data_IF_653720781009
#
_entry.id   IF_653720781009
#
_cell.length_a   1.000
_cell.length_b   1.000
_cell.length_c   1.000
_cell.angle_alpha   90.00
_cell.angle_beta   90.00
_cell.angle_gamma   90.00
#
_symmetry.space_group_name_H-M   'P 1'
#
loop_
_entity.id
_entity.type
_entity.pdbx_description
1 polymer ?
#
# COMPACT_ATOMS: atom_id res chain seq x y z
N UNK A 1 19.44 -60.70 48.92
CA UNK A 1 19.44 -60.40 50.45
C UNK A 1 20.82 -59.65 50.47
N UNK A 2 21.71 -59.61 49.92
CA UNK A 2 23.14 -58.54 49.89
C UNK A 2 22.66 -57.10 48.92
N UNK A 3 22.11 -57.44 47.82
CA UNK A 3 22.11 -55.98 47.05
C UNK A 3 20.73 -54.93 47.18
N UNK A 4 20.02 -56.00 48.51
CA UNK A 4 18.75 -54.66 48.97
C UNK A 4 19.42 -54.06 50.43
N UNK A 5 20.79 -54.51 50.89
CA UNK A 5 21.68 -53.98 52.38
C UNK A 5 22.18 -52.89 51.77
N UNK A 6 22.81 -52.66 50.27
CA UNK A 6 23.71 -51.65 49.54
C UNK A 6 22.74 -50.89 48.83
N UNK A 7 21.91 -50.93 48.74
CA UNK A 7 21.06 -49.98 47.73
C UNK A 7 20.99 -50.05 46.12
N UNK A 8 21.48 -51.30 45.78
CA UNK A 8 21.64 -51.33 44.74
C UNK A 8 20.42 -51.91 43.66
N UNK A 9 19.05 -52.03 44.26
CA UNK A 9 18.20 -52.81 44.09
C UNK A 9 17.48 -51.27 43.70
N UNK A 10 17.63 -50.32 44.28
CA UNK A 10 16.55 -48.80 44.32
C UNK A 10 18.27 -48.18 43.07
N UNK A 11 18.98 -48.50 43.10
CA UNK A 11 19.44 -47.67 41.85
C UNK A 11 19.20 -48.48 40.81
N UNK A 12 18.92 -49.53 40.47
CA UNK A 12 18.29 -50.12 39.49
C UNK A 12 17.40 -50.31 38.65
N UNK A 13 16.86 -49.96 39.87
CA UNK A 13 15.07 -49.21 39.78
C UNK A 13 15.05 -47.70 38.96
N UNK A 14 16.12 -47.04 39.17
CA UNK A 14 15.75 -45.62 39.00
C UNK A 14 16.68 -45.44 37.82
N UNK A 15 17.71 -46.03 37.10
CA UNK A 15 18.64 -46.36 36.23
C UNK A 15 17.25 -46.87 34.81
N UNK A 16 16.64 -47.94 35.41
CA UNK A 16 15.65 -48.45 34.04
C UNK A 16 14.39 -47.41 33.86
N UNK A 17 14.19 -46.74 35.23
CA UNK A 17 12.80 -45.27 34.73
C UNK A 17 13.96 -44.27 34.03
N UNK A 18 14.85 -43.93 34.35
CA UNK A 18 16.02 -42.77 33.66
C UNK A 18 15.92 -43.72 32.46
N UNK A 19 16.31 -44.62 31.62
CA UNK A 19 16.24 -45.47 30.95
C UNK A 19 14.76 -44.76 29.99
N UNK A 20 13.75 -45.53 30.59
CA UNK A 20 12.56 -45.18 29.77
C UNK A 20 11.94 -43.87 29.47
N UNK A 21 12.14 -42.87 30.82
CA UNK A 21 12.27 -41.72 30.41
C UNK A 21 13.14 -41.02 28.92
N UNK A 22 13.87 -41.60 28.83
CA UNK A 22 14.93 -41.15 27.56
C UNK A 22 14.57 -41.34 26.36
N UNK A 23 14.17 -42.96 26.36
CA UNK A 23 13.35 -43.67 25.72
C UNK A 23 12.18 -42.75 24.72
N UNK A 24 11.35 -42.52 26.16
CA UNK A 24 9.94 -41.34 25.83
C UNK A 24 10.56 -39.89 25.23
N UNK A 25 11.97 -39.61 25.74
CA UNK A 25 11.88 -38.15 25.03
C UNK A 25 12.30 -37.87 23.86
N UNK A 26 13.48 -39.45 23.30
CA UNK A 26 14.48 -39.61 21.96
C UNK A 26 13.36 -39.72 21.02
N UNK A 27 12.13 -40.38 21.11
CA UNK A 27 11.25 -40.83 20.60
C UNK A 27 10.41 -39.45 20.14
N UNK A 28 9.67 -38.59 21.24
CA UNK A 28 9.59 -37.38 20.99
C UNK A 28 9.72 -36.37 20.38
N UNK A 29 11.35 -36.63 20.25
CA UNK A 29 12.60 -35.36 19.50
C UNK A 29 12.18 -36.24 18.16
N UNK A 30 12.07 -36.67 18.09
CA UNK A 30 12.46 -37.42 16.69
C UNK A 30 11.36 -37.64 16.20
N UNK A 31 10.05 -37.21 16.28
CA UNK A 31 8.44 -37.31 16.48
C UNK A 31 8.03 -35.69 15.95
N UNK A 32 8.73 -34.95 16.70
CA UNK A 32 8.81 -33.11 16.47
C UNK A 32 9.76 -32.71 15.27
N UNK A 33 11.19 -33.85 15.35
CA UNK A 33 11.77 -33.27 14.11
C UNK A 33 11.25 -33.90 12.24
N UNK A 34 10.53 -34.83 12.43
CA UNK A 34 9.79 -34.82 11.83
C UNK A 34 8.23 -34.07 10.91
N UNK A 35 7.66 -33.72 11.59
CA UNK A 35 6.74 -32.47 11.98
C UNK A 35 7.55 -31.51 11.82
N UNK A 36 8.65 -30.78 11.84
CA UNK A 36 9.60 -29.91 11.42
C UNK A 36 9.74 -30.18 9.89
N UNK A 37 10.52 -31.51 9.60
CA UNK A 37 10.56 -31.80 8.30
C UNK A 37 9.48 -31.74 7.05
N UNK A 38 8.61 -31.81 7.42
CA UNK A 38 6.90 -32.15 6.78
C UNK A 38 6.19 -30.43 6.71
N UNK A 39 6.62 -29.90 7.70
CA UNK A 39 6.31 -28.24 7.31
C UNK A 39 6.66 -27.44 6.81
N UNK A 40 7.82 -27.84 6.97
CA UNK A 40 9.05 -26.97 5.48
C UNK A 40 9.19 -27.23 4.60
N UNK A 41 8.78 -28.71 4.25
CA UNK A 41 8.14 -29.00 3.02
C UNK A 41 6.44 -28.55 2.06
N UNK A 42 5.93 -28.49 3.18
CA UNK A 42 4.39 -27.65 2.78
C UNK A 42 4.78 -26.38 2.31
N UNK A 43 5.77 -25.96 3.52
CA UNK A 43 6.16 -24.15 3.27
C UNK A 43 6.74 -23.88 1.95
N UNK A 44 7.87 -24.87 1.11
CA UNK A 44 8.19 -24.77 0.03
C UNK A 44 7.34 -24.69 -1.23
N UNK A 45 6.20 -26.09 -0.52
CA UNK A 45 5.35 -26.61 -1.52
C UNK A 45 4.19 -25.22 -1.97
N UNK A 46 3.86 -24.50 -0.97
CA UNK A 46 3.32 -23.33 -1.19
C UNK A 46 3.87 -22.30 -2.06
N UNK A 47 5.54 -21.63 -1.38
CA UNK A 47 5.95 -20.74 -2.16
C UNK A 47 6.45 -20.97 -3.38
N UNK A 48 6.59 -22.44 -4.12
CA UNK A 48 6.04 -22.91 -5.29
C UNK A 48 5.35 -22.92 -6.24
N UNK A 49 3.83 -22.57 -5.41
CA UNK A 49 2.52 -22.12 -6.15
C UNK A 49 2.60 -20.80 -6.06
N UNK A 50 2.74 -20.55 -5.48
CA UNK A 50 3.03 -18.48 -5.20
C UNK A 50 3.56 -18.43 -6.40
N UNK A 51 5.03 -18.78 -6.57
CA UNK A 51 5.49 -18.21 -7.73
C UNK A 51 5.41 -18.97 -9.00
N UNK A 52 4.50 -19.95 -8.98
CA UNK A 52 3.75 -20.67 -10.13
C UNK A 52 2.78 -19.51 -10.44
N UNK A 53 2.14 -19.34 -9.26
CA UNK A 53 1.25 -18.42 -9.88
C UNK A 53 1.32 -16.87 -10.35
N UNK A 54 2.22 -16.36 -9.67
CA UNK A 54 2.66 -14.94 -10.18
C UNK A 54 3.37 -14.79 -11.54
N UNK A 55 4.17 -15.87 -11.72
CA UNK A 55 4.44 -15.95 -13.18
C UNK A 55 3.12 -15.83 -14.01
N UNK A 56 2.32 -16.72 -14.03
CA UNK A 56 1.01 -16.82 -14.57
C UNK A 56 0.43 -15.95 -15.00
N UNK A 57 0.23 -14.86 -13.93
CA UNK A 57 -0.39 -13.72 -13.78
C UNK A 57 0.71 -12.98 -14.18
N UNK A 58 1.80 -12.62 -14.62
CA UNK A 58 2.73 -12.10 -15.46
C UNK A 58 2.96 -12.29 -16.94
N UNK A 59 2.35 -13.65 -17.04
CA UNK A 59 2.38 -14.50 -18.91
C UNK A 59 1.28 -13.82 -18.85
N UNK A 60 -0.02 -13.74 -18.41
CA UNK A 60 -1.70 -13.48 -18.62
C UNK A 60 -1.67 -11.47 -18.73
N UNK A 61 -0.55 -10.92 -17.86
CA UNK A 61 -0.87 -9.61 -17.80
C UNK A 61 -0.02 -9.20 -19.14
N UNK A 62 0.89 -9.86 -19.87
CA UNK A 62 1.64 -9.93 -21.03
C UNK A 62 1.16 -10.24 -22.00
N UNK A 63 0.19 -10.84 -21.73
CA UNK A 63 -0.96 -11.55 -22.78
C UNK A 63 -2.01 -10.37 -23.27
N UNK A 64 -2.72 -9.64 -21.65
CA UNK A 64 -3.44 -8.82 -22.33
C UNK A 64 -3.36 -7.67 -22.50
N UNK A 65 -1.75 -7.46 -22.41
CA UNK A 65 -1.18 -6.12 -22.95
C UNK A 65 -0.93 -6.27 -24.65
N UNK A 66 -0.69 -7.82 -25.02
CA UNK A 66 -1.24 -7.73 -26.38
C UNK A 66 -2.19 -8.35 -27.23
N UNK A 67 -3.11 -8.27 -26.45
CA UNK A 67 -4.39 -8.43 -26.93
C UNK A 67 -5.65 -7.28 -27.02
N UNK A 68 -4.81 -6.28 -26.58
CA UNK A 68 -5.45 -4.72 -26.20
C UNK A 68 -4.57 -4.50 -27.56
N UNK A 69 -3.59 -5.01 -28.47
CA UNK A 69 -3.31 -4.41 -29.40
C UNK A 69 -4.14 -4.25 -30.81
N UNK A 70 -5.07 -3.98 -30.47
CA UNK A 70 -6.08 -3.23 -31.18
C UNK A 70 -4.75 -2.38 -32.16
N UNK A 71 -5.05 -1.73 -33.43
CA UNK A 71 -4.13 -0.41 -33.87
C UNK A 71 -4.88 0.80 -33.05
N UNK A 72 -4.78 0.96 -31.91
CA UNK A 72 -5.26 1.81 -31.02
C UNK A 72 -4.32 3.22 -30.88
N UNK A 73 -4.78 4.17 -30.18
CA UNK A 73 -3.70 5.52 -30.16
C UNK A 73 -3.38 5.11 -28.95
N UNK A 74 -1.64 4.97 -28.68
CA UNK A 74 -0.80 4.94 -27.82
C UNK A 74 -0.30 6.42 -27.12
N UNK A 75 -0.42 6.61 -26.00
CA UNK A 75 0.06 7.75 -25.53
C UNK A 75 1.59 8.02 -25.82
N UNK A 76 1.78 9.13 -26.06
CA UNK A 76 3.09 10.08 -26.96
C UNK A 76 4.09 9.90 -25.76
N UNK A 77 3.87 9.60 -24.19
CA UNK A 77 4.76 9.42 -23.52
C UNK A 77 4.34 9.25 -21.85
N UNK A 78 4.72 8.05 -21.33
CA UNK A 78 4.32 8.45 -19.87
C UNK A 78 5.80 8.55 -19.38
N UNK A 79 5.58 9.59 -18.04
CA UNK A 79 6.27 9.89 -16.78
C UNK A 79 6.03 9.91 -15.93
N UNK A 80 6.78 9.43 -14.43
CA UNK A 80 6.61 9.74 -13.09
C UNK A 80 6.90 10.37 -12.75
N UNK A 81 6.25 11.46 -11.95
CA UNK A 81 6.88 12.49 -11.96
C UNK A 81 6.93 12.67 -9.89
N UNK A 82 8.17 13.79 -9.70
CA UNK A 82 7.95 13.53 -7.82
C UNK A 82 8.85 14.76 -7.34
N UNK A 83 8.59 15.50 -6.62
CA UNK A 83 9.20 16.23 -5.61
C UNK A 83 9.60 17.65 -6.77
N UNK A 84 10.99 18.22 -6.63
CA UNK A 84 11.39 19.27 -7.69
C UNK A 84 10.76 18.77 -9.15
N UNK A 85 11.21 18.06 -10.05
CA UNK A 85 10.20 17.89 -10.93
C UNK A 85 9.21 17.61 -11.72
N UNK A 86 8.51 17.19 -10.50
CA UNK A 86 6.78 17.27 -10.23
C UNK A 86 6.14 18.84 -10.35
N UNK A 87 6.72 19.91 -9.29
CA UNK A 87 6.63 21.13 -9.48
C UNK A 87 6.99 21.76 -10.35
N UNK A 88 8.20 21.80 -11.39
CA UNK A 88 8.63 22.41 -12.26
C UNK A 88 7.19 21.93 -13.07
N UNK A 89 6.89 20.58 -13.85
CA UNK A 89 5.96 20.49 -14.71
C UNK A 89 4.63 20.72 -14.41
N UNK A 90 4.25 21.29 -13.25
CA UNK A 90 2.98 21.91 -12.41
C UNK A 90 2.95 23.54 -12.95
N UNK A 91 4.59 23.93 -12.51
CA UNK A 91 4.68 25.08 -13.09
C UNK A 91 4.58 25.70 -14.81
N UNK A 92 4.89 24.79 -15.07
CA UNK A 92 4.52 24.90 -16.43
C UNK A 92 3.44 25.34 -17.04
N UNK A 93 2.58 23.61 -16.74
CA UNK A 93 1.19 24.18 -16.62
C UNK A 93 0.65 25.46 -16.30
N UNK A 94 0.85 25.77 -15.08
CA UNK A 94 0.04 26.88 -14.55
C UNK A 94 0.66 28.04 -15.66
N UNK A 95 1.79 28.31 -16.26
CA UNK A 95 2.39 29.59 -16.78
C UNK A 95 1.73 29.46 -18.23
N UNK A 96 1.06 29.05 -18.29
CA UNK A 96 0.33 28.42 -20.20
C UNK A 96 -0.88 29.35 -20.33
N UNK A 97 -0.89 30.70 -20.52
CA UNK A 97 -2.02 31.37 -20.83
C UNK A 97 -2.41 31.72 -22.43
N UNK A 98 -3.43 31.77 -22.56
CA UNK A 98 -4.23 31.60 -23.68
C UNK A 98 -5.11 33.15 -24.01
N UNK A 99 -6.54 33.07 -24.68
CA UNK A 99 -7.27 33.99 -25.13
C UNK A 99 -8.48 33.12 -24.29
N UNK A 100 -9.75 33.62 -23.85
CA UNK A 100 -10.39 33.44 -23.32
C UNK A 100 -11.23 31.95 -23.99
N UNK A 101 -11.51 31.12 -23.62
CA UNK A 101 -11.57 29.28 -23.59
C UNK A 101 -10.49 29.10 -24.28
N UNK A 102 -9.20 29.34 -24.34
CA UNK A 102 -8.81 28.87 -24.78
C UNK A 102 -8.06 27.12 -24.52
N UNK A 103 -7.95 26.87 -23.17
CA UNK A 103 -7.61 25.72 -22.45
C UNK A 103 -8.38 25.56 -21.66
N UNK A 104 -9.07 23.65 -21.65
CA UNK A 104 -9.80 22.96 -21.30
C UNK A 104 -8.76 22.51 -20.09
N UNK A 105 -9.40 22.51 -18.94
CA UNK A 105 -9.11 21.85 -18.27
C UNK A 105 -10.07 20.98 -17.40
N UNK A 106 -9.88 19.41 -17.23
CA UNK A 106 -10.78 18.79 -16.58
C UNK A 106 -10.34 17.87 -15.25
N UNK A 107 -10.99 17.54 -14.44
CA UNK A 107 -11.07 16.41 -13.38
C UNK A 107 -12.05 15.30 -13.55
N UNK A 108 -11.39 14.35 -14.58
CA UNK A 108 -12.04 13.14 -15.34
C UNK A 108 -11.58 11.95 -14.20
N UNK A 109 -13.11 11.01 -13.55
CA UNK A 109 -13.33 10.09 -12.70
C UNK A 109 -13.48 9.24 -14.07
N UNK A 110 -14.82 8.44 -13.39
CA UNK A 110 -15.05 6.59 -14.33
C UNK A 110 -15.66 7.31 -16.04
N UNK A 111 -16.34 8.48 -16.11
CA UNK A 111 -17.11 9.12 -17.38
C UNK A 111 -16.14 10.21 -18.05
N UNK A 112 -15.93 9.78 -19.09
CA UNK A 112 -15.25 11.07 -19.82
C UNK A 112 -16.42 12.32 -20.27
N UNK A 113 -16.34 13.41 -19.71
CA UNK A 113 -17.30 13.98 -20.24
C UNK A 113 -17.08 14.35 -21.54
N UNK A 114 -18.70 14.78 -22.50
CA UNK A 114 -18.89 15.09 -23.63
C UNK A 114 -17.86 16.26 -24.16
N UNK A 115 -17.32 17.37 -23.18
CA UNK A 115 -16.60 18.48 -23.72
C UNK A 115 -15.03 18.05 -23.51
N UNK A 116 -14.88 17.07 -23.01
CA UNK A 116 -13.65 16.39 -23.01
C UNK A 116 -13.00 16.29 -23.80
N UNK A 117 -14.19 14.79 -24.74
CA UNK A 117 -14.13 13.85 -25.82
C UNK A 117 -13.85 15.08 -27.39
N UNK A 118 -14.85 16.15 -26.96
CA UNK A 118 -14.56 16.92 -28.39
C UNK A 118 -13.36 17.75 -28.21
N UNK A 119 -12.84 17.80 -26.99
CA UNK A 119 -11.09 18.58 -26.53
C UNK A 119 -10.05 17.93 -27.21
N UNK A 120 -10.26 16.39 -27.04
CA UNK A 120 -9.37 15.40 -27.21
C UNK A 120 -9.73 14.56 -28.63
N UNK A 121 -11.04 14.84 -29.47
CA UNK A 121 -10.95 14.31 -30.15
C UNK A 121 -11.21 12.66 -30.00
N UNK A 122 -9.94 12.28 -31.39
CA UNK A 122 -9.77 11.13 -31.08
C UNK A 122 -8.92 10.22 -29.71
N UNK A 123 -8.27 11.07 -29.29
CA UNK A 123 -7.37 10.82 -28.42
C UNK A 123 -8.67 10.65 -27.11
N UNK A 124 -9.42 11.03 -26.71
CA UNK A 124 -10.60 10.62 -25.90
C UNK A 124 -10.31 9.79 -25.48
N UNK A 125 -10.22 7.91 -25.81
CA UNK A 125 -10.00 7.30 -25.07
C UNK A 125 -8.56 7.14 -24.72
N UNK A 126 -7.50 7.82 -24.54
CA UNK A 126 -6.36 8.03 -24.06
C UNK A 126 -6.98 8.40 -22.84
N UNK A 127 -7.66 9.45 -22.20
CA UNK A 127 -8.09 10.27 -21.14
C UNK A 127 -9.13 9.01 -20.39
N UNK A 128 -9.46 8.41 -20.74
CA UNK A 128 -10.78 6.76 -20.20
C UNK A 128 -9.64 6.03 -19.47
N UNK A 129 -8.17 6.30 -19.93
CA UNK A 129 -7.10 5.01 -19.55
C UNK A 129 -6.41 5.52 -18.60
N UNK A 130 -5.87 7.02 -18.95
CA UNK A 130 -5.30 7.87 -17.46
C UNK A 130 -6.31 7.95 -16.26
N UNK A 131 -7.70 7.95 -16.50
CA UNK A 131 -8.50 8.33 -15.07
C UNK A 131 -8.50 6.89 -13.86
N UNK A 132 -8.34 7.67 -12.71
CA UNK A 132 -8.68 9.08 -12.56
C UNK A 132 -7.30 10.23 -12.95
N UNK A 133 -8.40 11.47 -13.57
CA UNK A 133 -6.92 12.11 -14.04
C UNK A 133 -7.39 13.76 -14.31
N UNK A 134 -6.44 14.45 -13.84
CA UNK A 134 -6.76 15.95 -14.33
C UNK A 134 -6.26 15.69 -15.72
N UNK A 135 -7.14 15.92 -16.90
CA UNK A 135 -6.92 16.58 -18.22
C UNK A 135 -6.88 17.57 -18.28
N UNK A 136 -6.08 18.06 -19.17
CA UNK A 136 -5.57 19.50 -20.11
C UNK A 136 -5.05 18.92 -21.61
N UNK A 137 -6.20 19.95 -21.98
CA UNK A 137 -6.25 20.33 -23.66
C UNK A 137 -6.09 21.82 -24.26
N UNK A 138 -4.89 22.47 -24.67
CA UNK A 138 -5.54 24.00 -25.30
C UNK A 138 -6.19 23.79 -26.42
N UNK A 139 -6.69 24.53 -27.49
CA UNK A 139 -7.57 24.55 -28.42
C UNK A 139 -6.34 24.64 -29.81
N UNK A 140 -5.19 25.08 -29.64
CA UNK A 140 -4.34 25.15 -31.06
C UNK A 140 -3.48 23.18 -30.97
N UNK A 141 -3.64 22.79 -29.91
CA UNK A 141 -3.04 21.44 -29.65
C UNK A 141 -1.72 21.05 -29.69
N UNK A 142 -1.19 22.40 -28.84
CA UNK A 142 0.39 22.84 -28.54
C UNK A 142 0.66 21.37 -26.71
N UNK A 143 -0.62 22.00 -26.33
CA UNK A 143 -0.75 20.65 -25.02
C UNK A 143 -1.74 20.01 -24.89
N UNK A 144 -1.14 18.84 -24.74
CA UNK A 144 -2.33 17.29 -24.17
C UNK A 144 -1.99 16.57 -23.55
N UNK A 145 -2.34 16.55 -21.99
CA UNK A 145 -1.69 15.58 -21.45
C UNK A 145 -2.63 15.60 -20.42
N UNK A 146 -2.22 14.50 -19.58
CA UNK A 146 -2.98 14.13 -18.73
C UNK A 146 -2.27 13.49 -16.93
N UNK A 147 -2.47 14.37 -15.79
CA UNK A 147 -1.58 13.74 -14.69
C UNK A 147 -3.04 13.46 -13.67
N UNK A 148 -2.29 12.27 -13.01
CA UNK A 148 -3.12 11.71 -12.04
C UNK A 148 -2.82 12.49 -10.65
N UNK A 149 -3.72 13.45 -9.76
CA UNK A 149 -3.83 13.90 -8.91
C UNK A 149 -3.77 13.04 -7.26
N UNK A 150 -2.82 13.05 -6.48
CA UNK A 150 -2.96 12.36 -5.10
C UNK A 150 -3.77 12.64 -4.51
N UNK A 151 -4.46 13.91 -4.33
CA UNK A 151 -5.22 14.45 -4.00
C UNK A 151 -6.81 15.09 -4.85
N UNK A 152 -6.95 14.41 -5.40
CA UNK A 152 -7.89 14.64 -6.88
C UNK A 152 -9.09 15.56 -6.13
N UNK A 153 -9.56 16.39 -6.71
CA UNK A 153 -10.58 17.33 -6.09
C UNK A 153 -11.79 16.74 -6.47
N UNK A 154 -13.41 17.03 -6.85
CA UNK A 154 -14.60 16.44 -7.34
C UNK A 154 -14.27 16.89 -9.03
N UNK A 155 -15.02 15.63 -9.63
CA UNK A 155 -14.78 16.32 -11.01
C UNK A 155 -15.60 17.32 -11.48
N UNK A 156 -15.16 17.93 -12.35
CA UNK A 156 -15.21 19.27 -13.05
C UNK A 156 -14.51 18.90 -14.55
N UNK A 157 -15.37 20.14 -15.28
CA UNK A 157 -14.64 20.29 -16.93
C UNK A 157 -14.91 22.18 -16.94
N UNK A 158 -13.99 22.88 -17.38
CA UNK A 158 -14.03 24.12 -17.31
C UNK A 158 -12.90 24.58 -18.92
N UNK A 159 -13.56 25.29 -19.98
CA UNK A 159 -12.65 26.53 -20.56
C UNK A 159 -12.60 27.25 -19.59
N UNK A 160 -11.32 27.61 -19.66
CA UNK A 160 -10.71 29.42 -19.31
C UNK A 160 -9.38 30.00 -20.30
N UNK A 161 -8.91 31.08 -19.73
CA UNK A 161 -7.45 31.62 -20.68
C UNK A 161 -6.33 31.07 -19.92
N UNK A 162 -6.26 30.07 -19.05
CA UNK A 162 -5.34 29.59 -17.99
C UNK A 162 -6.15 28.21 -17.71
N UNK A 163 -4.93 27.04 -17.51
CA UNK A 163 -5.21 25.82 -16.64
C UNK A 163 -6.16 26.11 -15.08
N UNK A 164 -6.35 25.33 -15.07
CA UNK A 164 -7.20 24.97 -13.88
C UNK A 164 -6.71 24.46 -12.75
N UNK A 165 -5.68 24.97 -12.37
CA UNK A 165 -4.94 23.82 -11.36
C UNK A 165 -4.54 24.03 -9.82
N UNK A 166 -4.56 23.53 -8.86
CA UNK A 166 -4.12 23.47 -7.79
C UNK A 166 -2.99 23.09 -7.29
N UNK A 167 -1.84 23.34 -7.00
CA UNK A 167 -0.62 22.69 -6.45
C UNK A 167 -1.31 21.75 -5.46
N UNK A 168 -2.02 22.05 -4.24
CA UNK A 168 -1.90 21.02 -3.34
C UNK A 168 -3.04 19.32 -3.88
N UNK A 169 -3.11 19.66 -4.62
CA UNK A 169 -4.08 18.34 -5.30
C UNK A 169 -2.84 17.50 -5.65
N UNK A 170 -1.50 17.71 -5.61
CA UNK A 170 -0.13 17.31 -6.35
C UNK A 170 1.10 17.04 -5.44
N UNK A 171 0.95 18.14 -4.43
CA UNK A 171 1.79 18.44 -3.88
C UNK A 171 1.69 18.65 -2.16
N UNK A 172 2.50 18.33 -1.20
CA UNK A 172 2.15 18.54 0.09
C UNK A 172 1.94 20.38 0.90
N UNK A 173 0.80 20.62 0.78
CA UNK A 173 0.85 21.78 0.73
C UNK A 173 -0.32 22.66 1.83
N UNK A 174 -0.20 23.25 2.49
CA UNK A 174 -1.33 23.35 3.37
C UNK A 174 -0.85 22.72 5.13
N UNK A 175 -1.67 22.63 5.81
CA UNK A 175 -2.01 22.13 6.88
C UNK A 175 -2.37 20.45 7.16
N UNK A 176 -1.97 19.72 7.22
CA UNK A 176 -2.62 18.09 6.98
C UNK A 176 -1.59 17.25 7.94
N UNK A 177 -2.30 15.88 8.79
CA UNK A 177 -2.27 15.17 8.98
C UNK A 177 -1.86 14.33 8.12
N UNK A 178 -0.41 13.06 8.22
CA UNK A 178 -0.49 11.91 7.49
C UNK A 178 0.03 10.82 8.09
N UNK A 179 -0.34 9.98 8.15
CA UNK A 179 -0.19 8.56 8.83
C UNK A 179 -0.34 7.43 7.94
N UNK A 180 0.57 6.50 8.34
CA UNK A 180 1.03 5.26 7.99
C UNK A 180 0.58 4.50 8.80
N UNK A 181 -1.00 3.81 8.56
CA UNK A 181 -1.21 2.62 9.92
C UNK A 181 -1.08 1.01 8.68
N UNK A 182 -0.43 0.43 9.72
CA UNK A 182 -0.17 -1.25 9.68
C UNK A 182 -0.88 -1.99 10.36
N UNK A 183 -0.78 -3.27 10.49
CA UNK A 183 -1.65 -4.14 11.57
C UNK A 183 -0.82 -4.25 12.57
N UNK A 184 0.23 -3.67 12.57
CA UNK A 184 1.22 -3.87 14.00
C UNK A 184 2.33 -2.36 13.96
N UNK A 185 2.02 -1.56 13.37
CA UNK A 185 2.79 -0.12 13.14
C UNK A 185 1.89 0.66 12.50
N UNK A 186 1.85 1.94 13.46
CA UNK A 186 1.85 3.08 13.31
C UNK A 186 2.79 4.41 13.40
N UNK A 187 2.75 5.17 12.32
CA UNK A 187 3.24 6.40 12.46
C UNK A 187 2.61 7.73 11.50
N UNK A 188 2.50 8.93 12.24
CA UNK A 188 1.85 10.36 12.34
C UNK A 188 2.84 11.08 12.09
N UNK A 189 2.85 11.74 11.23
CA UNK A 189 3.22 13.42 10.75
C UNK A 189 2.19 14.22 11.04
N UNK A 190 2.52 15.62 11.74
CA UNK A 190 1.74 16.67 11.60
C UNK A 190 2.74 17.89 10.54
N UNK A 191 2.04 18.30 9.41
CA UNK A 191 2.77 19.03 8.48
C UNK A 191 2.34 20.25 8.11
N UNK A 192 3.52 21.51 7.65
CA UNK A 192 2.90 22.34 7.18
C UNK A 192 3.68 22.49 5.97
N UNK A 193 2.75 22.22 5.07
CA UNK A 193 3.43 22.55 3.76
C UNK A 193 4.52 20.84 3.72
N UNK A 194 5.93 21.70 3.41
CA UNK A 194 7.15 20.46 3.54
C UNK A 194 7.09 20.27 4.53
N UNK A 195 7.36 20.74 5.45
CA UNK A 195 8.00 21.06 7.23
C UNK A 195 6.94 20.34 8.28
N UNK A 196 7.30 19.17 8.50
CA UNK A 196 7.16 17.99 9.47
C UNK A 196 7.27 18.79 11.25
N UNK A 197 5.76 19.38 11.61
CA UNK A 197 5.73 20.02 12.99
C UNK A 197 5.68 18.75 13.69
N UNK A 198 5.11 17.98 13.82
CA UNK A 198 4.65 16.91 15.27
C UNK A 198 4.90 16.06 14.25
N UNK A 199 5.75 15.13 15.37
CA UNK A 199 5.33 13.25 15.27
C UNK A 199 5.69 12.27 16.00
N UNK A 200 4.30 11.64 16.06
CA UNK A 200 4.19 10.19 16.57
C UNK A 200 4.18 8.85 16.10
N UNK A 201 4.63 7.97 16.78
CA UNK A 201 4.85 6.52 16.09
C UNK A 201 4.73 5.47 17.56
N UNK A 202 4.00 4.29 17.17
CA UNK A 202 4.17 3.21 18.16
C UNK A 202 3.88 1.75 16.82
N UNK A 203 4.61 0.97 17.55
CA UNK A 203 4.37 -0.48 17.20
C UNK A 203 3.59 -1.31 18.11
N UNK A 204 2.75 -2.40 18.03
CA UNK A 204 2.18 -3.46 18.85
C UNK A 204 2.51 -4.71 18.23
N UNK A 205 2.63 -5.38 19.40
CA UNK A 205 2.88 -6.93 19.05
C UNK A 205 1.82 -7.75 18.87
N UNK A 206 1.40 -7.46 17.68
CA UNK A 206 0.13 -8.07 16.46
C UNK A 206 0.92 -9.68 15.88
N UNK A 207 0.91 -10.46 16.11
CA UNK A 207 1.87 -11.86 15.71
C UNK A 207 1.33 -11.58 14.14
N UNK A 208 2.43 -12.12 13.32
CA UNK A 208 2.37 -12.36 12.53
C UNK A 208 1.71 -13.66 11.62
N UNK A 209 1.16 -13.93 10.52
CA UNK A 209 0.37 -14.69 10.00
C UNK A 209 1.23 -16.02 10.07
N UNK A 210 0.93 -16.89 11.08
CA UNK A 210 0.91 -18.00 11.55
C UNK A 210 0.87 -19.31 10.84
N UNK A 211 1.20 -19.75 9.63
CA UNK A 211 1.38 -20.90 8.69
C UNK A 211 0.67 -22.39 8.81
N UNK A 212 1.00 -22.65 10.48
CA UNK A 212 0.61 -23.68 10.92
C UNK A 212 -0.71 -24.10 11.02
N UNK A 213 -0.81 -24.94 10.21
CA UNK A 213 -2.94 -25.13 9.82
C UNK A 213 -2.91 -26.53 11.21
N UNK A 214 -3.66 -26.29 11.91
CA UNK A 214 -3.71 -27.26 12.86
C UNK A 214 -5.13 -26.51 14.09
N UNK A 215 -5.48 -27.37 14.74
CA UNK A 215 -6.50 -27.50 15.60
C UNK A 215 -6.95 -26.26 16.70
N UNK A 216 -5.73 -25.30 16.70
CA UNK A 216 -5.54 -23.78 17.31
C UNK A 216 -5.83 -22.73 16.58
N UNK A 217 -5.55 -22.93 15.13
CA UNK A 217 -5.47 -21.68 13.91
C UNK A 217 -6.69 -20.80 14.42
N UNK A 218 -7.90 -21.12 14.76
CA UNK A 218 -9.24 -20.13 14.30
C UNK A 218 -8.88 -19.84 15.97
N UNK A 219 -8.49 -19.89 17.38
CA UNK A 219 -8.13 -19.27 18.46
C UNK A 219 -6.88 -18.16 18.51
N UNK A 220 -5.97 -18.41 17.13
CA UNK A 220 -4.71 -17.60 16.87
C UNK A 220 -5.30 -16.47 16.27
N UNK A 221 -5.95 -16.84 14.88
CA UNK A 221 -6.83 -15.80 13.90
C UNK A 221 -7.73 -15.06 14.86
N UNK A 222 -8.20 -15.55 15.49
CA UNK A 222 -9.80 -14.44 16.68
C UNK A 222 -8.56 -13.25 17.32
N UNK A 223 -7.10 -13.86 18.02
CA UNK A 223 -6.61 -13.07 18.94
C UNK A 223 -5.45 -12.43 18.57
N UNK A 224 -5.14 -12.39 17.19
CA UNK A 224 -4.67 -11.81 16.00
C UNK A 224 -5.52 -10.40 15.94
N UNK A 225 -7.03 -10.58 15.44
CA UNK A 225 -7.90 -9.84 15.44
C UNK A 225 -8.31 -9.17 16.16
N UNK A 226 -8.54 -9.75 17.39
CA UNK A 226 -8.37 -8.56 19.01
C UNK A 226 -7.34 -7.67 19.02
N UNK A 227 -6.31 -8.75 19.06
CA UNK A 227 -5.01 -7.23 18.56
C UNK A 227 -5.22 -6.32 17.67
N UNK A 228 -5.68 -6.20 16.56
CA UNK A 228 -5.62 -5.56 15.16
C UNK A 228 -6.62 -4.44 15.51
N UNK A 229 -7.56 -5.18 15.66
CA UNK A 229 -8.86 -4.07 16.95
C UNK A 229 -8.12 -2.92 17.52
N UNK A 230 -7.62 -3.53 19.01
CA UNK A 230 -6.66 -2.79 19.78
C UNK A 230 -5.72 -1.86 19.14
N UNK A 231 -5.10 -1.99 18.08
CA UNK A 231 -3.99 -1.35 17.38
C UNK A 231 -4.96 0.01 16.99
N UNK A 232 -5.70 -0.56 16.39
CA UNK A 232 -6.65 0.30 15.12
C UNK A 232 -7.22 1.24 16.25
N UNK A 233 -7.66 0.66 17.46
CA UNK A 233 -8.16 1.57 18.21
C UNK A 233 -7.38 2.58 18.77
N UNK A 234 -5.99 2.51 19.42
CA UNK A 234 -4.60 3.46 19.17
C UNK A 234 -4.72 4.43 18.32
N UNK A 235 -4.73 4.12 16.88
CA UNK A 235 -4.50 4.46 15.74
C UNK A 235 -5.59 5.63 15.89
N UNK A 236 -6.87 5.16 16.00
CA UNK A 236 -7.67 6.69 16.21
C UNK A 236 -7.90 7.63 17.33
N UNK A 237 -7.61 6.75 18.08
CA UNK A 237 -7.27 8.01 19.30
C UNK A 237 -6.14 8.91 19.00
N UNK A 238 -4.90 8.58 18.63
CA UNK A 238 -4.05 9.01 18.24
C UNK A 238 -4.23 10.38 17.05
N UNK A 239 -5.27 10.24 16.23
CA UNK A 239 -5.61 10.84 15.15
C UNK A 239 -6.69 11.74 15.90
N UNK A 240 -7.11 11.25 16.60
CA UNK A 240 -8.30 12.30 16.91
C UNK A 240 -7.91 13.49 18.19
N UNK A 241 -6.55 12.81 18.81
CA UNK A 241 -6.20 14.02 19.64
C UNK A 241 -5.27 14.92 18.92
N UNK A 242 -4.60 14.29 17.75
CA UNK A 242 -4.48 15.68 16.95
C UNK A 242 -5.47 16.39 16.09
N UNK A 243 -6.44 16.05 15.98
CA UNK A 243 -7.52 16.80 15.36
C UNK A 243 -6.96 17.30 14.17
N UNK A 244 -6.66 17.12 13.49
CA UNK A 244 -6.66 17.56 11.79
C UNK A 244 -7.38 18.33 11.16
N UNK A 245 -7.47 19.06 10.55
CA UNK A 245 -8.49 19.78 9.51
C UNK A 245 -8.32 18.77 7.96
N UNK A 246 -6.96 18.39 7.90
CA UNK A 246 -7.20 17.19 6.46
C UNK A 246 -6.12 16.19 6.75
N UNK A 247 -6.91 14.91 6.64
CA UNK A 247 -6.27 13.48 7.33
C UNK A 247 -6.08 13.19 5.87
N UNK A 248 -4.43 12.18 5.75
CA UNK A 248 -4.06 11.35 4.81
C UNK A 248 -3.89 10.22 5.30
N UNK A 249 -4.12 9.15 4.99
CA UNK A 249 -4.19 7.53 5.43
C UNK A 249 -3.43 6.87 4.43
N UNK A 250 -2.26 6.49 4.92
CA UNK A 250 -1.63 5.39 3.80
C UNK A 250 -1.14 3.90 4.71
N UNK A 251 -1.48 3.23 3.76
CA UNK A 251 -0.75 1.70 4.59
C UNK A 251 -1.29 0.48 4.31
N UNK A 252 -1.60 -0.75 4.93
CA UNK A 252 -1.94 -1.85 4.61
C UNK A 252 -3.46 -1.47 3.99
N UNK A 253 -3.83 -1.84 2.91
CA UNK A 253 -5.11 -2.05 1.82
C UNK A 253 -6.44 -2.47 2.84
N UNK A 254 -6.30 -3.39 3.74
CA UNK A 254 -7.38 -4.01 4.34
C UNK A 254 -8.04 -2.82 5.63
N UNK A 255 -7.17 -2.20 5.91
CA UNK A 255 -7.12 -1.67 6.96
C UNK A 255 -7.62 0.07 7.01
N UNK A 256 -6.78 0.50 5.60
CA UNK A 256 -7.71 1.99 5.88
C UNK A 256 -8.96 1.99 5.73
N UNK A 257 -10.13 1.29 5.05
CA UNK A 257 -11.34 1.36 5.37
C UNK A 257 -12.29 1.88 6.83
N UNK A 258 -10.85 1.75 8.24
CA UNK A 258 -11.56 1.80 9.26
C UNK A 258 -10.66 3.13 9.45
N UNK A 259 -10.62 3.83 8.87
CA UNK A 259 -10.23 5.58 9.35
C UNK A 259 -10.81 6.26 7.84
N UNK A 260 -12.05 7.01 8.88
CA UNK A 260 -12.64 8.57 8.51
C UNK A 260 -11.23 9.76 7.57
N UNK A 261 -10.58 9.03 6.16
CA UNK A 261 -9.81 10.60 5.71
C UNK A 261 -9.98 10.81 4.70
N UNK A 262 -9.48 12.26 4.23
CA UNK A 262 -9.78 12.96 2.76
C UNK A 262 -9.08 12.06 1.64
N UNK A 263 -8.09 10.94 1.94
CA UNK A 263 -7.81 10.22 1.15
C UNK A 263 -6.48 9.33 1.48
N UNK A 264 -6.99 7.96 1.39
CA UNK A 264 -6.28 6.98 1.28
C UNK A 264 -5.33 6.03 0.30
N UNK A 265 -4.45 5.74 0.76
CA UNK A 265 -3.38 4.83 -0.46
C UNK A 265 -2.85 3.61 -0.26
N UNK A 266 -2.94 2.50 -0.22
CA UNK A 266 -1.75 1.45 0.03
C UNK A 266 -0.65 1.60 -0.60
N UNK A 267 0.48 1.23 0.82
CA UNK A 267 1.50 1.82 0.45
C UNK A 267 2.39 0.22 1.54
N UNK A 268 3.58 -0.65 0.70
CA UNK A 268 4.29 -1.41 1.57
C UNK A 268 5.60 -0.95 2.35
N UNK A 269 5.83 0.21 3.28
CA UNK A 269 6.30 1.07 3.57
C UNK A 269 6.60 -0.02 4.99
N UNK A 270 8.12 -0.28 5.30
CA UNK A 270 8.35 -1.27 6.03
C UNK A 270 9.56 -0.58 7.14
N UNK A 271 10.20 -0.85 8.55
CA UNK A 271 11.19 -0.96 9.18
C UNK A 271 10.77 0.08 10.17
N UNK A 272 11.63 1.01 10.73
CA UNK A 272 11.79 2.33 11.08
C UNK A 272 10.33 3.08 11.15
N UNK A 273 9.91 3.52 12.16
CA UNK A 273 8.10 4.19 11.92
C UNK A 273 8.84 5.61 11.36
N UNK A 274 9.68 6.61 11.78
CA UNK A 274 9.48 7.21 11.04
C UNK A 274 10.26 7.76 9.60
N UNK A 275 11.31 6.42 9.12
CA UNK A 275 11.82 6.25 7.68
C UNK A 275 10.64 5.77 7.10
N UNK A 276 9.76 5.29 7.14
CA UNK A 276 8.74 4.71 6.73
C UNK A 276 7.53 5.84 6.43
N UNK A 277 7.34 6.16 7.21
CA UNK A 277 6.31 7.32 7.00
C UNK A 277 7.17 8.65 6.05
N UNK A 278 8.52 9.06 6.09
CA UNK A 278 8.74 9.48 5.17
C UNK A 278 8.77 9.07 4.03
N UNK A 279 9.30 7.91 3.52
CA UNK A 279 8.93 7.22 2.27
C UNK A 279 7.95 6.90 1.59
N UNK A 280 6.71 6.89 2.60
CA UNK A 280 5.08 6.74 2.24
C UNK A 280 4.70 8.21 1.52
N UNK A 281 5.15 9.48 2.74
CA UNK A 281 4.72 10.30 1.87
C UNK A 281 5.50 10.86 0.89
N UNK A 282 6.63 10.72 0.34
CA UNK A 282 7.26 10.94 -0.91
C UNK A 282 6.50 9.88 -1.86
N UNK A 283 6.39 8.56 -1.63
CA UNK A 283 5.63 7.61 -2.83
C UNK A 283 4.39 8.59 -2.86
N UNK A 284 3.69 8.67 -1.85
CA UNK A 284 2.13 9.24 -2.02
C UNK A 284 1.97 10.30 -3.22
N UNK A 285 3.29 11.10 -3.13
CA UNK A 285 3.00 12.76 -3.81
C UNK A 285 3.72 12.93 -4.78
N UNK A 286 3.19 11.13 -5.33
CA UNK A 286 4.12 10.81 -7.18
C UNK A 286 3.16 11.08 -7.99
N UNK A 287 3.34 11.43 -9.17
CA UNK A 287 1.99 11.86 -10.18
C UNK A 287 2.57 11.36 -11.52
N UNK A 288 1.77 10.72 -12.49
CA UNK A 288 1.75 9.95 -13.52
C UNK A 288 1.36 11.30 -14.45
N UNK A 289 2.26 11.63 -15.80
CA UNK A 289 2.25 12.19 -16.58
C UNK A 289 1.77 11.57 -17.59
N UNK A 290 1.03 11.71 -18.45
CA UNK A 290 0.54 11.15 -19.26
C UNK A 290 0.68 12.28 -20.69
N UNK A 291 1.25 11.57 -21.67
CA UNK A 291 1.16 12.37 -22.83
C UNK A 291 0.69 12.23 -23.50
N UNK A 292 -0.70 13.10 -24.51
CA UNK A 292 -1.80 12.20 -25.57
C UNK A 292 -1.23 12.81 -26.82
#
# INVERSE_FOLDING_TARGET
MLDDLLGRSELKERIAELEAERDRLEERFEAERERRREAVRDRQGAEERENRLENRISDLEGRLDRTDEEPGLDFRGVETLRGERLREVLSRLDSLRTSEEGVLTAMVDDDVPEEVEAAFGERAPLVSRASPCLAVADDAGLVSVALRAPLAPDPFSTWSDSVDLEFGWFLPEGEFAFALVRSDLFAMGEYRGHERVAFRAFESDVKGDHSKGGFSQGRFERRRDDQIAEHLGKCREAIAEAGPERLIVVGQRTLLKEFDADATRAVDATGDPEDALEEALGDFFTSRLYRL
#
